data_IF_220138940101
#
_entry.id   IF_220138940101
#
_cell.length_a   1.000
_cell.length_b   1.000
_cell.length_c   1.000
_cell.angle_alpha   90.00
_cell.angle_beta   90.00
_cell.angle_gamma   90.00
#
_symmetry.space_group_name_H-M   'P 1'
#
loop_
_entity.id
_entity.type
_entity.pdbx_description
1 polymer ?
#
# COMPACT_ATOMS: atom_id res chain seq x y z
N UNK A 1 -15.23 54.60 4.29
CA UNK A 1 -13.95 54.45 4.42
C UNK A 1 -13.35 53.14 4.02
N UNK A 2 -13.02 52.75 3.03
CA UNK A 2 -12.82 51.56 1.82
C UNK A 2 -10.99 51.18 2.27
N UNK A 3 -11.19 50.08 3.36
CA UNK A 3 -9.96 49.29 3.51
C UNK A 3 -9.10 48.42 2.63
N UNK A 4 -8.66 48.95 1.54
CA UNK A 4 -8.56 48.26 0.32
C UNK A 4 -6.73 47.45 1.34
N UNK A 5 -7.61 46.03 1.10
CA UNK A 5 -6.36 45.27 2.14
C UNK A 5 -5.19 44.80 0.76
N UNK A 6 -4.09 45.48 0.08
CA UNK A 6 -3.05 45.04 -0.56
C UNK A 6 -2.52 43.88 -0.30
N UNK A 7 -2.88 42.67 -1.24
CA UNK A 7 -1.66 41.50 -0.73
C UNK A 7 -0.90 41.15 -1.57
N UNK A 8 0.43 41.69 -1.09
CA UNK A 8 1.59 40.97 -1.95
C UNK A 8 1.56 39.45 -2.17
N UNK A 9 1.26 39.25 -3.73
CA UNK A 9 1.58 37.76 -4.00
C UNK A 9 2.44 37.77 -4.60
N UNK A 10 3.82 37.97 -4.34
CA UNK A 10 5.11 38.00 -4.70
C UNK A 10 5.00 36.56 -6.15
N UNK A 11 5.43 36.55 -7.11
CA UNK A 11 5.44 35.04 -7.54
C UNK A 11 6.30 33.84 -6.70
N UNK A 12 5.56 32.89 -6.28
CA UNK A 12 6.65 31.97 -5.67
C UNK A 12 7.53 31.45 -6.94
N UNK A 13 9.04 31.40 -7.01
CA UNK A 13 9.60 31.35 -7.38
C UNK A 13 9.70 29.41 -8.27
N UNK A 14 9.13 29.33 -9.06
CA UNK A 14 8.44 27.83 -9.09
C UNK A 14 10.67 27.27 -9.40
N UNK A 15 11.27 28.13 -9.68
CA UNK A 15 12.63 27.68 -9.80
C UNK A 15 13.53 27.05 -8.25
N UNK A 16 12.82 27.68 -7.29
CA UNK A 16 13.82 27.43 -5.37
C UNK A 16 12.59 26.07 -5.69
N UNK A 17 11.59 26.25 -5.60
CA UNK A 17 10.54 24.65 -5.09
C UNK A 17 11.08 23.61 -5.94
N UNK A 18 11.34 23.95 -6.78
CA UNK A 18 12.26 22.54 -8.16
C UNK A 18 13.51 22.15 -7.77
N UNK A 19 14.42 23.00 -7.30
CA UNK A 19 15.48 22.87 -6.40
C UNK A 19 15.72 22.05 -4.94
N UNK A 20 14.52 22.35 -4.14
CA UNK A 20 13.93 21.41 -3.06
C UNK A 20 13.78 20.32 -3.09
N UNK A 21 13.07 20.02 -3.85
CA UNK A 21 12.40 19.10 -4.08
C UNK A 21 13.48 18.22 -4.65
N UNK A 22 14.14 18.82 -5.54
CA UNK A 22 15.16 17.57 -5.94
C UNK A 22 16.47 17.30 -5.11
N UNK A 23 16.75 18.29 -4.45
CA UNK A 23 17.87 18.42 -3.09
C UNK A 23 16.84 17.05 -2.24
N UNK A 24 15.75 16.96 -2.04
CA UNK A 24 15.57 16.17 -0.90
C UNK A 24 14.88 14.66 -1.51
N UNK A 25 14.97 14.45 -3.16
CA UNK A 25 14.81 13.32 -3.96
C UNK A 25 16.51 12.35 -3.79
N UNK A 26 17.40 13.70 -4.20
CA UNK A 26 18.71 13.43 -3.75
C UNK A 26 19.29 12.81 -2.81
N UNK A 27 18.79 13.24 -1.66
CA UNK A 27 19.34 12.75 -0.31
C UNK A 27 18.73 11.06 -0.27
N UNK A 28 17.49 10.96 -0.47
CA UNK A 28 17.11 9.77 -0.44
C UNK A 28 17.17 8.90 -1.27
N UNK A 29 17.41 9.04 -2.61
CA UNK A 29 18.09 7.82 -3.59
C UNK A 29 19.78 7.64 -2.60
N UNK A 30 20.18 8.57 -2.09
CA UNK A 30 21.70 8.31 -1.21
C UNK A 30 21.45 7.50 -0.42
N UNK A 31 20.72 7.72 0.32
CA UNK A 31 20.27 6.87 1.76
C UNK A 31 19.96 5.73 1.23
N UNK A 32 19.37 5.06 0.47
CA UNK A 32 18.45 3.95 -0.09
C UNK A 32 19.72 3.18 -0.59
N UNK A 33 21.05 3.72 -1.01
CA UNK A 33 22.31 3.60 -2.07
C UNK A 33 22.97 2.82 -0.46
N UNK A 34 22.95 3.39 0.30
CA UNK A 34 23.80 3.04 2.12
C UNK A 34 23.35 1.79 2.20
N UNK A 35 22.12 2.06 2.21
CA UNK A 35 21.54 0.56 3.04
C UNK A 35 21.46 -0.27 2.15
N UNK A 36 21.45 -0.33 0.64
CA UNK A 36 22.06 -1.33 -0.40
C UNK A 36 23.18 -1.85 0.00
N UNK A 37 24.38 -1.16 0.02
CA UNK A 37 25.68 -1.12 -0.09
C UNK A 37 26.30 -1.48 1.28
N UNK A 38 25.37 -1.60 2.17
CA UNK A 38 25.38 -1.99 4.14
C UNK A 38 25.14 -3.71 3.93
N UNK A 39 23.97 -3.96 3.13
CA UNK A 39 23.31 -5.44 2.67
C UNK A 39 23.81 -6.59 2.26
N UNK A 40 24.71 -6.01 1.20
CA UNK A 40 25.72 -6.24 0.38
C UNK A 40 27.13 -6.55 1.07
N UNK A 41 27.26 -5.79 2.15
CA UNK A 41 28.45 -5.79 2.84
C UNK A 41 28.31 -6.95 3.88
N UNK A 42 26.97 -7.07 4.26
CA UNK A 42 26.59 -8.14 5.95
C UNK A 42 26.50 -9.67 5.29
N UNK A 43 26.33 -9.12 3.30
CA UNK A 43 25.84 -10.72 2.57
C UNK A 43 27.29 -11.00 2.55
N UNK A 44 28.14 -10.21 2.25
CA UNK A 44 29.91 -11.03 1.88
C UNK A 44 30.55 -11.00 3.42
N UNK A 45 30.20 -10.37 4.40
CA UNK A 45 30.63 -10.95 5.59
C UNK A 45 29.90 -12.20 6.28
N UNK A 46 28.61 -12.71 5.99
CA UNK A 46 27.81 -13.60 5.96
C UNK A 46 28.39 -14.74 4.95
N UNK A 47 29.15 -15.16 4.89
CA UNK A 47 29.42 -16.75 4.40
C UNK A 47 28.42 -17.88 4.42
N UNK A 48 27.26 -17.37 3.65
CA UNK A 48 26.32 -18.44 3.78
C UNK A 48 27.10 -19.52 2.33
N UNK A 49 27.24 -20.55 2.79
CA UNK A 49 28.20 -21.37 2.15
C UNK A 49 27.22 -21.36 0.88
N UNK A 50 27.53 -21.55 -0.47
CA UNK A 50 26.35 -21.87 -1.69
C UNK A 50 25.28 -22.97 -1.10
N UNK A 51 25.80 -23.65 -0.22
CA UNK A 51 25.22 -24.79 0.30
C UNK A 51 23.67 -24.14 1.47
N UNK A 52 24.02 -22.95 1.95
CA UNK A 52 22.93 -22.29 2.61
C UNK A 52 22.03 -22.34 1.98
N UNK A 53 22.65 -21.20 0.73
CA UNK A 53 21.45 -20.56 -0.30
C UNK A 53 20.80 -21.89 -1.15
N UNK A 54 21.22 -22.46 -1.24
CA UNK A 54 20.41 -24.24 -1.86
C UNK A 54 19.44 -24.69 -1.06
N UNK A 55 20.05 -24.69 0.45
CA UNK A 55 18.83 -24.68 1.31
C UNK A 55 17.80 -24.07 1.52
N UNK A 56 17.71 -22.63 1.32
CA UNK A 56 16.76 -21.85 1.31
C UNK A 56 15.80 -21.71 0.25
N UNK A 57 16.52 -21.62 -1.27
CA UNK A 57 15.95 -22.02 -2.12
C UNK A 57 15.14 -23.15 -1.96
N UNK A 58 15.78 -24.42 -1.65
CA UNK A 58 14.72 -25.92 -1.86
C UNK A 58 13.55 -25.79 -1.03
N UNK A 59 13.66 -24.69 0.36
CA UNK A 59 12.66 -24.89 1.21
C UNK A 59 11.71 -23.89 0.53
N UNK A 60 11.80 -22.93 -0.04
CA UNK A 60 10.89 -21.99 -0.38
C UNK A 60 10.09 -22.49 -1.65
N UNK A 61 10.69 -23.25 -2.55
CA UNK A 61 10.44 -24.19 -3.51
C UNK A 61 9.10 -25.03 -2.95
N UNK A 62 9.52 -25.58 -1.76
CA UNK A 62 8.57 -26.95 -1.02
C UNK A 62 8.01 -26.27 -0.63
N UNK A 63 7.48 -24.95 -0.02
CA UNK A 63 6.93 -23.96 0.48
C UNK A 63 5.61 -23.48 -0.68
N UNK A 64 6.25 -23.41 -1.92
CA UNK A 64 4.97 -23.00 -3.23
C UNK A 64 4.84 -24.53 -3.70
N UNK A 65 5.15 -25.38 -4.00
CA UNK A 65 4.35 -26.27 -4.20
C UNK A 65 3.12 -27.12 -3.04
N UNK A 66 3.31 -26.83 -2.05
CA UNK A 66 2.02 -27.23 -0.78
C UNK A 66 1.62 -25.88 -0.99
N UNK A 67 1.41 -24.79 -1.31
CA UNK A 67 0.49 -23.57 -1.73
C UNK A 67 -0.01 -24.23 -3.18
N UNK A 68 0.90 -24.32 -3.95
CA UNK A 68 0.13 -24.73 -5.21
C UNK A 68 -0.80 -25.72 -5.69
N UNK A 69 -1.05 -26.36 -4.64
CA UNK A 69 -2.09 -27.66 -4.41
C UNK A 69 -1.84 -28.50 -5.76
N UNK A 70 -1.13 -28.83 -6.09
CA UNK A 70 -0.69 -29.54 -7.64
C UNK A 70 -0.31 -30.88 -6.94
N UNK A 71 -0.96 -31.87 -6.60
CA UNK A 71 -0.73 -33.42 -6.51
C UNK A 71 -0.41 -33.57 -7.37
N UNK A 72 1.05 -34.11 -7.73
CA UNK A 72 1.92 -34.59 -8.44
C UNK A 72 1.68 -36.41 -8.50
N UNK A 73 0.92 -36.80 -8.63
CA UNK A 73 0.75 -38.33 -9.08
C UNK A 73 0.29 -38.43 -10.69
N UNK A 74 1.09 -38.31 -11.37
CA UNK A 74 0.80 -38.60 -12.59
C UNK A 74 2.66 -39.50 -13.30
N UNK A 75 2.16 -40.49 -13.60
CA UNK A 75 3.41 -41.47 -14.17
C UNK A 75 3.44 -41.25 -14.88
N UNK A 76 4.58 -40.28 -15.60
CA UNK A 76 4.93 -40.01 -17.09
C UNK A 76 5.05 -41.50 -17.91
N UNK A 77 4.83 -42.12 -18.13
CA UNK A 77 5.09 -43.48 -18.71
C UNK A 77 5.69 -42.85 -20.06
N UNK A 78 7.11 -43.04 -20.39
CA UNK A 78 7.82 -42.30 -21.44
C UNK A 78 7.15 -43.95 -22.67
N UNK A 79 6.38 -43.06 -23.79
CA UNK A 79 6.13 -43.80 -24.77
C UNK A 79 6.51 -43.26 -26.35
N UNK A 80 7.84 -44.46 -26.73
CA UNK A 80 8.23 -44.25 -27.97
C UNK A 80 7.47 -43.34 -29.49
N UNK A 81 8.51 -42.05 -29.69
CA UNK A 81 7.78 -41.60 -30.62
C UNK A 81 8.04 -42.61 -32.25
N UNK A 82 6.47 -42.88 -32.53
CA UNK A 82 7.02 -43.11 -33.90
C UNK A 82 6.59 -42.02 -34.96
N UNK A 83 7.48 -42.04 -35.99
CA UNK A 83 7.90 -40.66 -37.35
C UNK A 83 6.59 -41.75 -38.23
N UNK A 84 6.02 -40.49 -38.09
CA UNK A 84 4.71 -40.19 -39.24
C UNK A 84 4.09 -39.12 -39.58
N UNK A 85 5.44 -37.90 -40.46
CA UNK A 85 4.39 -36.94 -41.30
C UNK A 85 3.16 -37.69 -42.03
N UNK A 86 2.28 -36.83 -43.23
CA UNK A 86 2.16 -35.24 -43.43
C UNK A 86 0.54 -34.96 -43.26
N UNK A 87 0.08 -34.00 -42.96
CA UNK A 87 -1.01 -33.09 -44.17
C UNK A 87 -0.76 -32.08 -44.03
N UNK A 88 -0.61 -31.21 -45.32
CA UNK A 88 -0.94 -29.51 -45.41
C UNK A 88 -2.48 -29.43 -45.30
N UNK A 89 -3.39 -28.71 -44.16
CA UNK A 89 -4.43 -27.42 -44.38
C UNK A 89 -4.17 -26.33 -44.64
N UNK A 90 -4.96 -25.82 -45.60
CA UNK A 90 -4.69 -24.75 -46.86
C UNK A 90 -5.12 -23.12 -46.01
N UNK A 91 -4.56 -22.42 -46.15
CA UNK A 91 -4.90 -21.01 -45.76
C UNK A 91 -6.00 -20.68 -46.44
N UNK A 92 -6.66 -20.30 -45.52
CA UNK A 92 -7.93 -19.14 -45.79
C UNK A 92 -8.35 -17.81 -45.59
N UNK A 93 -7.64 -17.31 -46.67
CA UNK A 93 -7.57 -15.62 -46.60
C UNK A 93 -9.44 -14.56 -46.65
N UNK A 94 -9.75 -14.54 -45.83
CA UNK A 94 -11.14 -13.57 -45.72
C UNK A 94 -10.64 -11.74 -45.77
N UNK A 95 -10.41 -11.68 -47.50
CA UNK A 95 -10.58 -10.26 -47.04
C UNK A 95 -11.88 -9.75 -47.28
N UNK A 96 -12.43 -8.65 -46.75
CA UNK A 96 -13.48 -7.75 -45.94
C UNK A 96 -13.18 -6.52 -46.84
N UNK A 97 -13.90 -6.20 -47.81
CA UNK A 97 -13.16 -4.71 -48.28
C UNK A 97 -15.06 -4.14 -47.58
N UNK A 98 -15.29 -3.30 -46.88
CA UNK A 98 -16.29 -2.36 -47.03
C UNK A 98 -15.72 -1.01 -47.32
N UNK A 99 -15.86 -0.12 -48.20
CA UNK A 99 -15.85 1.36 -48.66
C UNK A 99 -17.03 2.09 -47.69
N UNK A 100 -16.92 3.10 -47.09
CA UNK A 100 -17.47 4.31 -47.14
C UNK A 100 -16.51 5.59 -47.29
N UNK A 101 -16.83 6.10 -48.60
CA UNK A 101 -16.11 7.74 -49.30
C UNK A 101 -17.56 8.47 -49.21
N UNK A 102 -17.33 9.45 -48.34
CA UNK A 102 -18.12 10.84 -48.38
C UNK A 102 -17.05 11.79 -47.62
N UNK A 103 -16.37 12.55 -47.95
CA UNK A 103 -16.26 13.85 -48.75
C UNK A 103 -16.40 14.93 -48.25
N UNK A 104 -15.81 15.88 -48.51
CA UNK A 104 -15.68 17.25 -48.14
C UNK A 104 -15.04 18.15 -46.68
N UNK A 105 -13.95 18.42 -46.66
CA UNK A 105 -12.89 19.38 -47.25
C UNK A 105 -13.53 20.50 -46.27
N UNK A 106 -12.71 21.35 -45.01
CA UNK A 106 -12.20 22.42 -44.84
C UNK A 106 -11.24 22.66 -43.83
N UNK A 107 -9.90 22.80 -44.79
CA UNK A 107 -8.60 23.19 -43.91
C UNK A 107 -8.16 24.26 -43.39
N UNK A 108 -8.00 24.33 -42.30
CA UNK A 108 -7.15 25.60 -41.82
C UNK A 108 -6.16 24.64 -40.94
N UNK A 109 -5.47 25.59 -40.99
CA UNK A 109 -3.70 25.25 -40.05
C UNK A 109 -3.71 25.37 -38.75
N UNK A 110 -3.51 24.51 -37.99
CA UNK A 110 -2.98 24.50 -36.55
C UNK A 110 -2.04 23.57 -35.78
N UNK A 111 -1.05 23.40 -36.06
CA UNK A 111 0.13 22.64 -35.38
C UNK A 111 0.07 22.72 -34.01
N UNK A 112 -0.40 21.25 -32.89
CA UNK A 112 -0.28 21.58 -31.66
C UNK A 112 -0.10 20.33 -31.52
N UNK A 113 1.56 19.94 -31.31
CA UNK A 113 1.80 18.47 -31.10
C UNK A 113 1.40 18.63 -29.86
N UNK A 114 2.60 17.19 -28.88
CA UNK A 114 2.19 16.87 -27.67
C UNK A 114 0.92 16.64 -27.20
N UNK A 115 -0.17 15.42 -27.52
CA UNK A 115 -0.86 14.67 -26.37
C UNK A 115 -0.83 12.72 -26.32
N UNK A 116 0.51 12.98 -26.17
CA UNK A 116 0.81 11.28 -25.87
C UNK A 116 1.69 10.88 -24.53
N UNK A 117 1.47 11.88 -23.40
CA UNK A 117 2.58 11.79 -22.63
C UNK A 117 1.68 11.95 -21.19
N UNK A 118 0.21 10.80 -21.08
CA UNK A 118 -0.15 11.38 -19.84
C UNK A 118 -0.86 10.01 -19.42
N UNK A 119 -0.28 8.88 -20.13
CA UNK A 119 -0.80 7.12 -19.70
C UNK A 119 0.29 6.03 -19.03
N UNK A 120 1.56 6.99 -18.53
CA UNK A 120 2.91 6.25 -18.31
C UNK A 120 3.80 6.52 -17.33
N UNK A 121 2.55 7.26 -16.20
CA UNK A 121 2.90 7.53 -15.17
C UNK A 121 2.06 7.21 -13.45
N UNK A 122 1.04 5.97 -13.94
CA UNK A 122 0.09 5.07 -12.97
C UNK A 122 0.83 3.99 -12.38
N UNK A 123 1.69 3.51 -13.27
CA UNK A 123 1.91 2.09 -13.13
C UNK A 123 3.28 1.56 -12.21
N UNK A 124 4.25 2.61 -12.51
CA UNK A 124 5.42 2.61 -11.51
C UNK A 124 5.43 2.60 -10.26
N UNK A 125 3.85 2.81 -9.87
CA UNK A 125 3.98 2.88 -7.95
C UNK A 125 3.55 1.53 -7.74
N UNK A 126 3.13 0.37 -8.16
CA UNK A 126 2.84 -0.78 -7.90
C UNK A 126 3.57 -2.11 -6.99
N UNK A 127 4.80 -1.73 -7.56
CA UNK A 127 5.52 -2.55 -6.92
C UNK A 127 6.43 -2.12 -6.15
N UNK A 128 5.72 -1.60 -4.69
CA UNK A 128 6.14 -1.38 -3.66
C UNK A 128 5.69 -2.66 -2.73
N UNK A 129 7.28 -3.17 -2.50
CA UNK A 129 7.41 -4.26 -2.68
C UNK A 129 6.97 -5.10 -0.73
N UNK A 130 5.98 -5.53 -0.52
CA UNK A 130 5.52 -5.88 0.88
C UNK A 130 6.95 -6.07 1.57
N UNK A 131 8.27 -6.47 1.74
CA UNK A 131 9.08 -6.45 2.53
C UNK A 131 9.72 -5.53 3.50
N UNK A 132 9.24 -3.86 2.89
CA UNK A 132 9.34 -2.86 3.49
C UNK A 132 8.33 -2.68 4.67
N UNK A 133 7.30 -3.92 5.63
CA UNK A 133 6.34 -3.83 6.22
C UNK A 133 7.50 -3.92 7.88
N UNK A 134 9.09 -4.20 7.65
CA UNK A 134 9.56 -5.25 8.83
C UNK A 134 10.54 -4.60 9.46
N UNK A 135 11.27 -3.34 8.83
CA UNK A 135 12.56 -3.08 9.15
C UNK A 135 12.31 -1.32 9.16
N UNK A 136 12.03 -0.99 10.34
CA UNK A 136 12.08 0.50 10.87
C UNK A 136 11.72 0.55 12.10
N UNK A 137 11.73 0.56 13.21
CA UNK A 137 12.05 0.56 14.77
C UNK A 137 11.74 -0.70 15.62
N UNK A 138 12.65 -1.39 15.35
CA UNK A 138 12.76 -3.04 16.70
C UNK A 138 12.95 -2.96 18.18
N UNK A 139 13.14 -1.37 18.37
CA UNK A 139 13.40 -1.03 20.22
C UNK A 139 11.88 -0.08 20.83
N UNK A 140 10.88 0.52 19.84
CA UNK A 140 9.62 0.49 20.76
C UNK A 140 9.23 -1.15 21.15
N UNK A 141 9.80 -1.33 22.13
CA UNK A 141 8.83 -2.27 23.00
C UNK A 141 7.87 -2.57 22.68
N UNK A 142 7.07 -2.97 21.69
CA UNK A 142 5.31 -3.24 21.36
C UNK A 142 4.98 -3.33 23.18
N UNK A 143 4.46 -2.68 23.65
CA UNK A 143 3.62 -2.38 24.57
C UNK A 143 2.65 -3.67 24.45
N UNK A 144 2.85 -4.60 25.07
CA UNK A 144 1.99 -6.38 25.16
C UNK A 144 0.44 -5.19 25.12
N UNK A 145 -0.65 -5.72 24.44
CA UNK A 145 -2.03 -5.07 24.77
C UNK A 145 -2.33 -6.03 25.90
N UNK A 146 -2.97 -5.31 26.95
CA UNK A 146 -3.13 -6.31 27.54
C UNK A 146 -5.05 -6.02 27.46
N UNK A 147 -6.17 -7.24 27.24
CA UNK A 147 -7.52 -7.04 28.00
C UNK A 147 -8.16 -6.61 28.81
N UNK A 148 -8.99 -6.17 28.87
CA UNK A 148 -8.99 -5.63 30.48
C UNK A 148 -10.21 -4.34 30.50
N UNK A 149 -10.23 -3.67 31.76
CA UNK A 149 -10.88 -2.24 31.69
C UNK A 149 -10.35 -1.17 31.93
N UNK A 150 -10.53 -0.56 31.16
CA UNK A 150 -10.22 0.76 30.91
C UNK A 150 -10.95 2.00 31.40
N UNK A 151 -10.34 3.24 32.25
CA UNK A 151 -11.31 4.39 32.60
C UNK A 151 -10.65 5.41 31.90
N UNK A 152 -11.29 6.19 30.73
CA UNK A 152 -10.89 6.98 30.15
C UNK A 152 -10.84 8.05 30.95
N UNK A 153 -9.89 9.66 30.77
CA UNK A 153 -10.54 10.96 31.06
C UNK A 153 -11.58 11.60 31.35
N UNK A 154 -12.34 11.20 29.97
CA UNK A 154 -13.63 11.56 30.20
C UNK A 154 -15.16 10.82 31.04
N UNK A 155 -13.96 9.36 32.21
CA UNK A 155 -14.71 8.54 33.13
C UNK A 155 -15.74 7.79 32.41
N UNK A 156 -15.82 7.39 30.85
CA UNK A 156 -16.44 5.93 30.30
C UNK A 156 -15.50 4.85 30.84
N UNK A 157 -15.96 3.94 31.27
CA UNK A 157 -15.32 2.51 31.22
C UNK A 157 -15.73 1.75 29.68
N UNK A 158 -14.31 1.18 29.68
CA UNK A 158 -14.12 0.65 28.49
C UNK A 158 -13.71 -0.86 28.16
N UNK A 159 -14.42 -1.69 28.37
CA UNK A 159 -13.76 -3.20 28.14
C UNK A 159 -13.61 -3.19 26.55
N UNK A 160 -11.97 -3.08 26.80
CA UNK A 160 -11.28 -3.67 25.60
C UNK A 160 -10.73 -5.13 25.60
N UNK A 161 -11.31 -5.65 24.19
CA UNK A 161 -10.70 -6.98 24.04
C UNK A 161 -9.79 -6.75 23.22
N UNK A 162 -9.45 -5.61 22.45
CA UNK A 162 -8.19 -5.05 21.57
C UNK A 162 -7.69 -4.08 21.48
N UNK A 163 -6.40 -3.20 21.25
CA UNK A 163 -6.29 -1.98 21.47
C UNK A 163 -7.19 -1.07 19.91
N UNK A 164 -7.57 -1.47 19.04
CA UNK A 164 -8.65 -0.65 18.62
C UNK A 164 -9.90 -0.26 19.15
N UNK A 165 -10.72 -0.79 20.13
CA UNK A 165 -11.66 -0.05 20.97
C UNK A 165 -11.16 1.15 21.77
N UNK A 166 -9.74 1.23 22.29
CA UNK A 166 -9.48 2.44 23.15
C UNK A 166 -9.28 3.07 22.08
N UNK A 167 -8.44 3.03 21.35
CA UNK A 167 -8.19 4.16 19.72
C UNK A 167 -9.63 5.13 19.06
N UNK A 168 -10.49 4.40 18.99
CA UNK A 168 -11.88 4.59 18.51
C UNK A 168 -12.82 5.36 19.34
N UNK A 169 -12.12 4.94 20.87
CA UNK A 169 -12.65 5.53 21.53
C UNK A 169 -12.00 7.26 21.84
N UNK A 170 -10.25 7.24 21.79
CA UNK A 170 -9.83 8.43 21.61
C UNK A 170 -10.25 9.49 20.10
N UNK A 171 -10.49 8.43 19.20
CA UNK A 171 -11.08 9.34 17.80
C UNK A 171 -12.42 9.83 18.32
N UNK A 172 -13.51 9.53 19.08
CA UNK A 172 -14.37 10.32 19.78
C UNK A 172 -14.10 11.73 20.36
N UNK A 173 -12.79 11.63 20.96
CA UNK A 173 -12.36 13.21 21.52
C UNK A 173 -11.71 13.85 20.84
N UNK A 174 -10.75 13.30 19.84
CA UNK A 174 -9.92 13.58 18.85
C UNK A 174 -11.13 14.39 17.71
N UNK A 175 -11.81 14.18 17.34
CA UNK A 175 -12.74 14.50 16.32
C UNK A 175 -11.97 14.23 15.50
N UNK A 176 -11.19 13.58 15.41
CA UNK A 176 -10.25 13.03 13.41
C UNK A 176 -10.89 12.45 12.75
N UNK A 177 -11.56 12.72 11.72
CA UNK A 177 -11.92 12.36 10.76
C UNK A 177 -10.95 12.09 9.54
N UNK A 178 -11.37 10.27 9.35
CA UNK A 178 -10.90 10.10 8.17
C UNK A 178 -12.00 9.87 6.82
N UNK A 179 -11.55 10.13 5.54
CA UNK A 179 -11.93 10.22 4.47
C UNK A 179 -12.66 9.02 3.85
N UNK A 180 -13.28 8.48 3.38
CA UNK A 180 -13.54 7.69 2.35
C UNK A 180 -12.74 7.80 0.95
N UNK A 181 -12.31 6.61 0.77
CA UNK A 181 -10.79 6.75 -0.65
C UNK A 181 -11.40 6.38 -1.89
N UNK A 182 -13.27 6.03 -1.82
CA UNK A 182 -14.00 6.02 -3.38
C UNK A 182 -14.34 7.30 -3.88
N UNK A 183 -14.13 7.49 -4.45
CA UNK A 183 -13.71 9.11 -5.87
C UNK A 183 -14.98 9.72 -5.34
N UNK A 184 -16.20 9.06 -5.42
CA UNK A 184 -17.69 9.57 -5.46
C UNK A 184 -18.06 9.99 -4.18
N UNK A 185 -17.14 9.43 -3.08
CA UNK A 185 -17.80 9.45 -1.57
C UNK A 185 -17.12 10.37 -0.96
N UNK A 186 -18.21 11.30 -0.37
CA UNK A 186 -17.67 12.49 0.48
C UNK A 186 -17.84 11.93 2.01
N UNK A 187 -17.93 11.06 2.23
CA UNK A 187 -18.52 10.22 3.56
C UNK A 187 -17.01 10.55 4.56
N UNK A 188 -17.28 11.17 5.59
CA UNK A 188 -16.24 11.30 7.04
C UNK A 188 -16.48 10.28 8.20
N UNK A 189 -15.57 9.34 8.62
CA UNK A 189 -15.94 8.67 10.08
C UNK A 189 -14.73 8.81 10.76
N UNK A 190 -15.17 9.11 12.06
CA UNK A 190 -14.23 9.32 13.08
C UNK A 190 -13.45 7.79 13.94
N UNK A 191 -13.65 6.94 13.17
CA UNK A 191 -13.25 5.42 13.92
C UNK A 191 -13.12 4.41 12.93
N UNK A 192 -11.99 4.12 13.02
CA UNK A 192 -11.74 2.79 11.95
C UNK A 192 -12.74 1.62 11.66
N UNK A 193 -13.55 1.65 13.30
CA UNK A 193 -14.55 0.35 13.26
C UNK A 193 -15.82 0.84 12.08
N UNK A 194 -16.65 2.15 12.05
CA UNK A 194 -17.20 3.32 11.79
C UNK A 194 -17.34 2.93 10.42
N UNK A 195 -15.82 3.38 9.69
CA UNK A 195 -15.19 3.45 8.43
C UNK A 195 -15.37 1.85 7.90
N UNK A 196 -15.08 0.88 8.61
CA UNK A 196 -15.34 -0.46 7.80
C UNK A 196 -16.87 -0.67 7.93
N UNK A 197 -17.11 -0.45 8.53
CA UNK A 197 -19.25 -0.57 8.59
C UNK A 197 -19.27 0.82 7.51
N UNK A 198 -18.73 1.49 7.07
CA UNK A 198 -19.24 2.25 5.86
C UNK A 198 -18.67 2.09 4.88
N UNK A 199 -17.29 0.98 4.34
CA UNK A 199 -17.43 0.18 3.21
C UNK A 199 -18.10 -1.19 2.85
N UNK A 200 -18.65 -1.37 3.99
CA UNK A 200 -19.43 -2.45 3.84
C UNK A 200 -21.10 -2.47 3.55
N UNK A 201 -21.82 -1.00 4.07
CA UNK A 201 -23.25 -0.55 4.15
C UNK A 201 -22.86 0.39 2.81
N UNK A 202 -22.14 0.92 2.68
CA UNK A 202 -22.02 2.13 1.32
C UNK A 202 -21.74 1.82 0.09
N UNK A 203 -20.69 0.58 0.55
CA UNK A 203 -20.26 0.02 -1.14
C UNK A 203 -19.88 -1.21 -1.19
N UNK A 204 -20.59 -2.05 -0.17
CA UNK A 204 -20.81 -3.31 -0.40
C UNK A 204 -20.00 -4.19 -0.15
N UNK A 205 -18.74 -3.67 0.09
CA UNK A 205 -17.32 -4.38 0.59
C UNK A 205 -17.05 -4.36 2.02
N UNK A 206 -16.95 -5.80 2.00
CA UNK A 206 -15.71 -6.18 3.93
C UNK A 206 -14.09 -5.65 3.11
N UNK A 207 -13.70 -5.29 4.12
CA UNK A 207 -12.35 -5.45 4.05
C UNK A 207 -11.61 -6.96 3.14
N UNK A 208 -12.41 -7.31 3.47
CA UNK A 208 -11.68 -8.60 2.68
C UNK A 208 -11.93 -8.71 1.40
N UNK A 209 -12.52 -8.31 0.93
CA UNK A 209 -13.29 -7.89 -0.80
C UNK A 209 -12.54 -7.16 -1.78
N UNK A 210 -11.71 -6.08 -0.71
CA UNK A 210 -11.24 -5.17 -1.46
C UNK A 210 -9.74 -5.73 -2.34
N UNK A 211 -10.08 -4.92 -3.52
CA UNK A 211 -8.79 -5.24 -4.18
C UNK A 211 -7.69 -4.94 -3.92
N UNK A 212 -6.11 -5.28 -4.64
CA UNK A 212 -4.87 -4.79 -4.09
C UNK A 212 -4.49 -3.31 -3.71
N UNK A 213 -5.19 -2.38 -4.29
CA UNK A 213 -5.40 -1.18 -4.42
C UNK A 213 -5.78 -0.35 -2.83
N UNK A 214 -7.30 -0.92 -3.06
CA UNK A 214 -7.85 -0.31 -2.30
C UNK A 214 -7.76 -0.67 -0.32
N UNK A 215 -7.40 -2.08 -0.85
CA UNK A 215 -6.73 -2.72 0.36
C UNK A 215 -5.26 -2.18 1.25
N UNK A 216 -4.36 -2.03 0.30
CA UNK A 216 -3.30 -0.84 0.38
C UNK A 216 -3.48 0.84 0.75
N UNK A 217 -4.53 1.19 0.35
CA UNK A 217 -5.22 2.72 0.79
C UNK A 217 -5.49 2.11 1.83
N UNK A 218 -7.08 1.16 2.47
CA UNK A 218 -7.32 1.17 3.24
C UNK A 218 -6.60 0.67 4.66
N UNK A 219 -5.50 0.20 4.59
CA UNK A 219 -4.11 -0.43 5.57
C UNK A 219 -3.24 1.32 5.81
N UNK A 220 -2.75 1.52 4.65
CA UNK A 220 -1.92 3.16 4.88
C UNK A 220 -3.05 3.96 5.97
N UNK A 221 -4.56 4.19 5.57
CA UNK A 221 -4.96 5.03 6.39
C UNK A 221 -5.80 4.80 7.93
N UNK A 222 -5.84 2.91 8.37
CA UNK A 222 -6.21 2.41 9.29
C UNK A 222 -4.55 2.66 10.40
N UNK A 223 -3.62 2.49 9.63
CA UNK A 223 -2.29 3.00 10.43
C UNK A 223 -1.87 4.40 10.52
N UNK A 224 -2.40 5.41 9.97
CA UNK A 224 -2.18 6.62 10.14
C UNK A 224 -3.06 7.46 11.03
N UNK A 225 -4.34 6.41 11.03
CA UNK A 225 -5.06 6.83 11.88
C UNK A 225 -4.71 5.96 13.76
N UNK A 226 -3.97 4.75 13.56
CA UNK A 226 -3.88 4.19 14.58
C UNK A 226 -2.65 4.97 15.39
N UNK A 227 -1.37 5.25 14.35
CA UNK A 227 -0.35 6.11 15.12
C UNK A 227 -0.53 7.47 15.23
N UNK A 228 -1.49 7.78 14.75
CA UNK A 228 -2.27 9.38 15.45
C UNK A 228 -2.62 9.15 16.78
N UNK A 229 -3.71 8.19 17.05
CA UNK A 229 -4.45 7.77 17.95
C UNK A 229 -3.46 7.17 19.51
N UNK A 230 -2.49 6.48 18.78
CA UNK A 230 -1.22 5.85 20.06
C UNK A 230 -0.54 6.88 20.56
N UNK A 231 -0.51 7.99 20.21
CA UNK A 231 0.25 8.91 20.69
C UNK A 231 -0.44 10.00 22.07
N UNK A 232 -2.28 9.44 21.84
CA UNK A 232 -3.10 10.12 23.14
C UNK A 232 -3.29 8.97 23.75
N UNK A 233 -2.44 7.93 23.65
CA UNK A 233 -3.39 6.45 24.73
C UNK A 233 -3.29 6.76 26.11
N UNK A 234 -1.89 7.26 26.60
CA UNK A 234 -1.52 7.78 27.53
C UNK A 234 -2.12 9.07 28.39
N UNK A 235 -2.42 9.92 27.64
CA UNK A 235 -3.41 10.77 27.82
C UNK A 235 -4.50 10.84 28.79
N UNK A 236 -5.82 9.56 27.62
CA UNK A 236 -6.94 9.39 27.82
C UNK A 236 -6.88 8.20 29.14
N UNK A 237 -5.40 7.18 28.91
CA UNK A 237 -5.82 6.04 29.33
C UNK A 237 -4.82 5.89 30.63
N UNK A 238 -4.84 6.35 31.83
CA UNK A 238 -3.94 6.36 32.71
C UNK A 238 -3.34 5.47 33.65
N UNK A 239 -4.25 4.60 33.53
CA UNK A 239 -4.19 2.94 33.98
C UNK A 239 -3.08 2.47 33.09
N UNK A 240 -2.91 2.75 32.04
CA UNK A 240 -2.25 1.81 30.72
C UNK A 240 -0.14 2.42 31.16
N UNK A 241 -0.31 3.78 32.34
CA UNK A 241 0.85 4.21 32.99
C UNK A 241 1.44 3.12 34.30
N UNK A 242 0.58 2.68 34.82
CA UNK A 242 0.48 1.63 35.90
C UNK A 242 0.93 0.33 36.12
N UNK A 243 1.13 -0.45 34.81
CA UNK A 243 0.74 -1.40 34.71
C UNK A 243 2.80 -2.15 34.86
N UNK A 244 3.40 -0.68 34.53
CA UNK A 244 5.31 -0.87 34.92
C UNK A 244 6.14 -1.03 36.15
N UNK A 245 4.72 -1.10 36.98
CA UNK A 245 5.84 -0.88 38.03
C UNK A 245 5.26 -1.84 39.04
N UNK A 246 4.67 -2.48 39.27
CA UNK A 246 4.38 -3.57 40.10
C UNK A 246 5.37 -4.79 40.17
N UNK A 247 6.94 -4.23 40.65
CA UNK A 247 7.42 -5.66 40.71
C UNK A 247 8.21 -5.49 42.50
N UNK A 248 8.41 -6.34 43.13
CA UNK A 248 8.80 -6.87 44.07
C UNK A 248 8.65 -5.78 45.57
N UNK A 249 7.83 -6.51 46.32
CA UNK A 249 7.86 -6.60 47.67
C UNK A 249 7.94 -8.11 48.25
#
# INVERSE_FOLDING_TARGET
MENETAMPRSPVDLAEVVEIYLKDVRSNVSKKKEIIDQMIAEQETMHLSADSLRAVSNEFAEQLRIVSGVDSTTEVETGEINENAPQEVEEEETEVESRYANSTASAEDEENEDENEVQRANESASTIDSTYLERGDSQVRSQEFRPGDYTCTCKAKITATDMQNLLDHIGKHKKRKVKCFFADCEVMKEMIRTFEEHLDNAHGLKSEDLNGEQKNEFERVKREFNDFMRKYLRHYFQSLNQAGTSNNV
#
